data_IF_092836586964
#
_entry.id   IF_092836586964
#
_cell.length_a   1.000
_cell.length_b   1.000
_cell.length_c   1.000
_cell.angle_alpha   90.00
_cell.angle_beta   90.00
_cell.angle_gamma   90.00
#
_symmetry.space_group_name_H-M   'P 1'
#
loop_
_entity.id
_entity.type
_entity.pdbx_description
1 polymer ?
#
# COMPACT_ATOMS: atom_id res chain seq x y z
N UNK A 1 -7.25 23.78 21.20
CA UNK A 1 -6.88 23.38 20.18
C UNK A 1 -6.28 23.56 19.35
N UNK A 2 -5.99 25.08 19.10
CA UNK A 2 -5.79 26.08 17.96
C UNK A 2 -4.59 25.53 17.28
N UNK A 3 -3.15 25.19 18.42
CA UNK A 3 -1.82 25.41 17.91
C UNK A 3 -1.71 23.48 17.57
N UNK A 4 -2.79 22.77 18.41
CA UNK A 4 -2.65 21.26 17.99
C UNK A 4 -2.69 21.26 16.43
N UNK A 5 -4.31 21.53 16.38
CA UNK A 5 -4.61 21.41 15.30
C UNK A 5 -3.48 21.87 13.82
N UNK A 6 -2.72 23.04 13.92
CA UNK A 6 -1.73 23.69 13.22
C UNK A 6 -0.26 22.91 13.68
N UNK A 7 -0.11 22.18 14.06
CA UNK A 7 0.71 21.24 14.57
C UNK A 7 0.48 19.58 13.60
N UNK A 8 -0.89 19.03 13.95
CA UNK A 8 -1.20 18.21 12.68
C UNK A 8 -0.94 18.37 11.51
N UNK A 9 -1.84 19.85 11.05
CA UNK A 9 -2.00 20.22 9.94
C UNK A 9 -0.28 20.03 8.96
N UNK A 10 0.64 20.61 9.69
CA UNK A 10 1.93 20.51 9.70
C UNK A 10 2.73 19.01 9.31
N UNK A 11 2.29 18.21 10.12
CA UNK A 11 2.71 17.22 10.66
C UNK A 11 2.23 16.41 9.22
N UNK A 12 1.20 16.32 8.50
CA UNK A 12 0.45 15.95 7.61
C UNK A 12 1.12 16.32 6.32
N UNK A 13 0.95 17.68 6.13
CA UNK A 13 1.80 18.12 4.91
C UNK A 13 3.39 17.47 4.93
N UNK A 14 4.45 17.38 5.60
CA UNK A 14 5.36 16.72 6.02
C UNK A 14 5.49 15.42 5.43
N UNK A 15 4.06 14.52 6.35
CA UNK A 15 4.43 13.23 5.70
C UNK A 15 3.84 12.91 4.48
N UNK A 16 3.35 13.83 4.00
CA UNK A 16 2.37 13.68 2.35
C UNK A 16 3.25 13.62 1.14
N UNK A 17 4.10 14.68 1.23
CA UNK A 17 5.29 15.10 0.36
C UNK A 17 6.79 15.42 0.52
N UNK A 18 7.07 16.18 1.22
CA UNK A 18 8.72 15.74 1.75
C UNK A 18 9.25 14.45 2.41
N UNK A 19 8.49 13.76 3.43
CA UNK A 19 8.60 12.89 3.98
C UNK A 19 8.64 12.03 3.04
N UNK A 20 7.54 11.63 2.08
CA UNK A 20 7.67 10.23 1.10
C UNK A 20 8.22 10.70 -0.12
N UNK A 21 8.46 11.73 -0.71
CA UNK A 21 9.48 11.96 -1.75
C UNK A 21 11.13 11.55 -0.61
N UNK A 22 11.19 12.14 0.06
CA UNK A 22 12.95 11.79 0.85
C UNK A 22 12.93 9.81 1.06
N UNK A 23 11.48 9.34 1.49
CA UNK A 23 11.58 7.72 1.85
C UNK A 23 11.44 7.00 0.38
N UNK A 24 11.08 7.87 -0.51
CA UNK A 24 10.71 6.92 -1.41
C UNK A 24 12.34 6.77 -2.65
N UNK A 25 13.32 7.86 -2.18
CA UNK A 25 14.67 8.05 -2.72
C UNK A 25 15.64 7.41 -1.88
N UNK A 26 15.01 6.55 -0.53
CA UNK A 26 16.56 6.23 0.24
C UNK A 26 16.39 4.80 -0.47
N UNK A 27 18.15 4.76 0.21
CA UNK A 27 18.21 3.27 -0.51
C UNK A 27 18.36 2.30 0.53
N UNK A 28 18.02 2.41 2.18
CA UNK A 28 17.65 1.52 2.91
C UNK A 28 16.48 0.60 2.68
N UNK A 29 15.27 1.04 2.25
CA UNK A 29 13.80 0.38 2.16
C UNK A 29 14.27 -1.08 1.24
N UNK A 30 14.84 -1.03 0.45
CA UNK A 30 15.50 -2.46 -0.70
C UNK A 30 16.42 -3.02 0.22
N UNK A 31 16.88 -2.76 0.96
CA UNK A 31 17.74 -4.04 1.94
C UNK A 31 16.57 -3.98 3.52
N UNK A 32 15.53 -3.68 3.76
CA UNK A 32 14.53 -4.02 4.42
C UNK A 32 13.06 -3.88 3.79
N UNK A 33 12.57 -4.65 3.08
CA UNK A 33 11.19 -4.36 2.20
C UNK A 33 10.62 -4.48 3.34
N UNK A 34 10.45 -5.55 4.55
CA UNK A 34 9.54 -5.67 5.45
C UNK A 34 9.20 -4.22 6.20
N UNK A 35 10.55 -3.58 7.09
CA UNK A 35 10.82 -2.56 7.57
C UNK A 35 9.97 -1.38 7.31
N UNK A 36 10.52 -1.44 5.98
CA UNK A 36 9.70 -0.40 4.96
C UNK A 36 8.71 0.10 4.63
N UNK A 37 7.87 -1.17 4.13
CA UNK A 37 6.50 -1.17 4.26
C UNK A 37 5.75 -0.90 5.57
N UNK A 38 6.25 -1.23 6.52
CA UNK A 38 5.79 -1.07 7.99
C UNK A 38 5.41 0.50 8.27
N UNK A 39 6.64 1.06 7.74
CA UNK A 39 7.56 2.49 7.90
C UNK A 39 6.20 3.15 7.40
N UNK A 40 6.17 2.72 5.73
CA UNK A 40 5.37 3.48 4.81
C UNK A 40 3.85 3.39 5.31
N UNK A 41 3.13 1.84 5.71
CA UNK A 41 1.92 2.39 6.76
C UNK A 41 1.95 2.91 7.49
N UNK A 42 2.82 3.26 8.34
CA UNK A 42 2.91 4.51 9.83
C UNK A 42 2.48 6.06 8.97
N UNK A 43 3.18 6.32 7.91
CA UNK A 43 3.48 7.67 7.53
C UNK A 43 1.90 7.64 6.88
N UNK A 44 1.38 7.15 5.97
CA UNK A 44 0.22 6.94 5.53
C UNK A 44 -1.31 7.07 6.78
N UNK A 45 -0.92 6.59 7.60
CA UNK A 45 -1.64 6.26 8.92
C UNK A 45 -1.64 7.63 9.22
N UNK A 46 0.08 7.85 10.22
CA UNK A 46 -0.13 8.87 10.67
C UNK A 46 -0.35 10.22 9.82
N UNK A 47 0.28 10.38 8.90
CA UNK A 47 -0.42 12.04 7.71
C UNK A 47 -1.90 11.77 7.58
N UNK A 48 -2.73 10.99 7.56
CA UNK A 48 -4.08 10.66 7.25
C UNK A 48 -4.77 11.29 9.03
N UNK A 49 -3.94 10.54 10.10
CA UNK A 49 -4.73 11.19 10.93
C UNK A 49 -4.72 12.41 11.53
N UNK A 50 -3.16 12.99 10.89
CA UNK A 50 -3.16 14.41 11.28
C UNK A 50 -3.71 15.12 10.16
N UNK A 51 -4.07 14.93 9.22
CA UNK A 51 -4.71 15.84 8.39
C UNK A 51 -5.86 16.34 9.02
N UNK A 52 -6.82 14.98 9.05
CA UNK A 52 -8.00 14.67 9.35
C UNK A 52 -8.47 15.25 11.03
N UNK A 53 -7.61 15.30 11.54
CA UNK A 53 -6.95 15.31 13.30
C UNK A 53 -7.37 16.93 13.38
N UNK A 54 -5.97 17.31 12.58
CA UNK A 54 -6.16 18.65 12.58
C UNK A 54 -7.94 19.65 11.78
N UNK A 55 -8.59 19.06 11.32
CA UNK A 55 -9.95 19.51 10.67
C UNK A 55 -10.32 19.42 11.72
N UNK A 56 -10.30 18.76 12.11
CA UNK A 56 -11.19 18.38 13.53
C UNK A 56 -11.28 19.53 14.75
N UNK A 57 -9.79 19.14 15.23
CA UNK A 57 -9.16 19.89 16.63
C UNK A 57 -8.63 21.00 15.55
N UNK A 58 -9.03 21.70 14.94
CA UNK A 58 -9.44 23.31 14.82
C UNK A 58 -11.33 23.62 14.86
N UNK A 59 -11.70 22.79 14.22
CA UNK A 59 -13.27 22.91 14.08
C UNK A 59 -14.20 22.80 14.96
N UNK A 60 -13.42 22.04 16.61
CA UNK A 60 -13.96 21.65 17.29
C UNK A 60 -13.12 22.64 18.62
N UNK A 61 -12.44 23.88 18.49
CA UNK A 61 -11.22 24.54 19.46
C UNK A 61 -12.36 24.96 20.15
N UNK A 62 -13.37 25.77 19.87
CA UNK A 62 -14.59 26.55 20.20
C UNK A 62 -15.14 25.92 21.56
N UNK A 63 -14.88 24.89 21.20
CA UNK A 63 -15.68 23.43 21.81
C UNK A 63 -15.19 22.95 23.58
N UNK A 64 -13.52 23.10 23.48
CA UNK A 64 -12.99 22.52 24.42
C UNK A 64 -11.65 22.36 23.94
N UNK A 65 -10.75 22.06 25.07
CA UNK A 65 -9.29 21.86 25.06
C UNK A 65 -8.64 20.69 24.21
N UNK A 66 -9.32 19.45 24.14
CA UNK A 66 -9.35 18.38 23.67
C UNK A 66 -10.16 18.01 22.87
N UNK A 67 -10.23 16.60 22.11
CA UNK A 67 -11.36 16.25 21.23
C UNK A 67 -12.40 15.74 22.13
N UNK A 68 -12.05 14.74 22.82
CA UNK A 68 -12.76 14.15 23.86
C UNK A 68 -14.01 15.11 24.82
N UNK A 69 -13.02 16.47 25.23
CA UNK A 69 -14.01 17.43 25.64
C UNK A 69 -14.71 17.84 24.56
N UNK A 70 -14.45 18.49 23.56
CA UNK A 70 -14.99 18.98 22.54
C UNK A 70 -16.54 18.30 22.17
N UNK A 71 -15.98 16.96 21.83
CA UNK A 71 -17.03 15.91 21.12
C UNK A 71 -17.98 15.55 22.18
N UNK A 72 -17.90 15.66 23.37
CA UNK A 72 -18.80 15.77 24.58
C UNK A 72 -19.59 16.90 24.49
N UNK A 73 -19.33 18.21 24.53
CA UNK A 73 -20.21 19.48 24.85
C UNK A 73 -20.44 19.36 23.21
N UNK A 74 -20.12 18.98 21.97
CA UNK A 74 -20.85 18.94 20.86
C UNK A 74 -22.05 17.70 20.67
N UNK A 75 -22.03 16.64 21.35
CA UNK A 75 -22.58 15.41 21.28
C UNK A 75 -24.04 16.15 22.30
N UNK A 76 -23.89 16.60 23.43
CA UNK A 76 -24.41 17.10 24.35
C UNK A 76 -25.75 18.26 23.79
N UNK A 77 -25.17 19.33 23.17
CA UNK A 77 -25.85 20.37 22.15
C UNK A 77 -26.71 19.89 21.02
N UNK A 78 -25.94 18.88 20.32
CA UNK A 78 -27.03 17.96 19.53
C UNK A 78 -28.14 17.08 20.09
N UNK A 79 -27.87 16.50 21.22
CA UNK A 79 -29.01 16.35 21.76
C UNK A 79 -30.01 16.77 22.49
N UNK A 80 -29.76 18.01 22.82
CA UNK A 80 -30.69 19.38 23.13
C UNK A 80 -31.33 19.58 22.16
N UNK A 81 -30.89 19.68 21.11
CA UNK A 81 -31.53 20.27 19.46
C UNK A 81 -31.06 21.53 19.48
N UNK A 82 -29.91 22.18 19.98
CA UNK A 82 -29.18 23.36 19.81
C UNK A 82 -27.78 22.83 18.96
N UNK A 83 -27.36 24.04 18.58
CA UNK A 83 -26.34 24.14 17.83
C UNK A 83 -25.72 25.34 18.58
N UNK A 84 -24.51 24.96 18.90
CA UNK A 84 -22.91 25.06 19.62
C UNK A 84 -22.89 27.04 19.24
N UNK A 85 -23.34 27.93 19.73
CA UNK A 85 -23.02 28.71 19.27
C UNK A 85 -21.82 29.62 18.95
N UNK A 86 -20.27 28.92 19.73
CA UNK A 86 -19.45 29.08 20.11
C UNK A 86 -18.88 29.38 18.73
N UNK A 87 -19.55 27.87 18.00
CA UNK A 87 -19.07 27.48 16.32
C UNK A 87 -19.54 28.36 15.26
N UNK A 88 -18.39 29.55 14.96
CA UNK A 88 -18.68 30.53 13.94
C UNK A 88 -18.65 29.62 12.01
N UNK A 89 -18.98 30.21 11.65
CA UNK A 89 -18.75 29.98 9.94
C UNK A 89 -17.23 29.30 9.28
N UNK A 90 -16.40 29.58 10.04
CA UNK A 90 -14.88 29.33 9.63
C UNK A 90 -14.64 27.95 10.33
N UNK A 91 -15.05 27.90 11.81
CA UNK A 91 -14.46 26.57 12.34
C UNK A 91 -15.70 25.45 11.72
N UNK A 92 -17.29 25.76 10.97
CA UNK A 92 -17.59 24.72 10.77
C UNK A 92 -17.58 24.65 9.21
N UNK A 93 -16.79 25.37 8.21
CA UNK A 93 -16.20 25.25 7.12
C UNK A 93 -14.58 24.39 7.28
N UNK A 94 -14.03 24.36 8.46
CA UNK A 94 -13.38 23.50 8.68
C UNK A 94 -13.60 22.11 8.52
N UNK A 95 -14.68 21.86 9.48
CA UNK A 95 -15.18 20.70 9.88
C UNK A 95 -15.89 20.13 8.51
N UNK A 96 -15.92 20.92 7.59
CA UNK A 96 -16.93 20.41 6.48
C UNK A 96 -16.14 19.69 5.07
N UNK A 97 -14.87 20.34 5.53
CA UNK A 97 -13.55 20.58 4.31
C UNK A 97 -12.79 19.20 5.29
N UNK A 98 -12.89 18.32 6.39
CA UNK A 98 -12.10 17.58 7.37
C UNK A 98 -12.88 16.42 6.62
N UNK A 99 -14.07 16.72 6.78
CA UNK A 99 -15.25 15.01 6.82
C UNK A 99 -15.72 15.09 5.09
N UNK A 100 -15.03 16.53 4.11
CA UNK A 100 -15.51 15.97 2.85
C UNK A 100 -14.09 14.89 2.26
N UNK A 101 -13.11 15.85 2.63
CA UNK A 101 -11.77 14.73 2.54
C UNK A 101 -11.91 13.25 2.80
N UNK A 102 -12.37 13.35 4.08
CA UNK A 102 -12.41 11.89 4.85
C UNK A 102 -13.09 10.96 3.79
N UNK A 103 -14.57 11.58 3.55
CA UNK A 103 -15.43 10.97 2.62
C UNK A 103 -14.70 10.73 1.35
N UNK A 104 -14.29 11.68 0.67
CA UNK A 104 -13.40 11.38 -0.36
C UNK A 104 -12.80 10.61 -0.37
N UNK A 105 -11.59 10.58 0.79
CA UNK A 105 -10.95 9.35 1.06
C UNK A 105 -11.84 7.76 1.07
N UNK A 106 -12.73 7.53 1.68
CA UNK A 106 -13.46 6.23 1.65
C UNK A 106 -13.95 5.86 0.62
N UNK A 107 -14.66 6.90 0.13
CA UNK A 107 -15.18 6.71 -1.58
C UNK A 107 -14.49 6.31 -2.18
N UNK A 108 -13.13 6.70 -2.50
CA UNK A 108 -12.14 6.41 -3.42
C UNK A 108 -11.56 4.76 -3.02
N UNK A 109 -11.10 4.36 -1.54
CA UNK A 109 -11.08 3.00 -1.00
C UNK A 109 -12.05 2.31 -1.66
N UNK A 110 -13.35 2.45 -1.00
CA UNK A 110 -14.32 1.56 -1.36
C UNK A 110 -14.59 1.25 -2.74
N UNK A 111 -14.84 2.41 -3.66
CA UNK A 111 -14.84 2.32 -4.97
C UNK A 111 -13.87 1.32 -5.88
N UNK A 112 -12.06 2.05 -5.12
CA UNK A 112 -11.14 1.09 -5.96
C UNK A 112 -11.40 -0.08 -5.78
N UNK A 113 -11.49 -0.68 -3.90
CA UNK A 113 -11.72 -1.95 -3.47
C UNK A 113 -13.02 -2.52 -4.07
N UNK A 114 -13.76 -2.53 -4.48
CA UNK A 114 -15.41 -2.73 -5.04
C UNK A 114 -14.82 -3.33 -6.96
N UNK A 115 -14.27 -2.06 -6.80
CA UNK A 115 -13.66 -2.26 -8.75
C UNK A 115 -12.81 -2.99 -8.68
N UNK A 116 -11.80 -3.49 -8.12
CA UNK A 116 -11.18 -4.47 -7.60
C UNK A 116 -11.41 -6.09 -7.77
N UNK A 117 -12.59 -5.93 -6.55
CA UNK A 117 -12.60 -7.46 -6.64
C UNK A 117 -13.92 -7.43 -7.19
N UNK A 118 -14.42 -7.05 -8.41
CA UNK A 118 -15.77 -7.07 -9.08
C UNK A 118 -14.65 -7.48 -10.64
N UNK A 119 -13.93 -6.99 -10.77
CA UNK A 119 -12.98 -7.49 -12.20
C UNK A 119 -12.39 -8.65 -11.58
N UNK A 120 -11.68 -8.53 -10.60
CA UNK A 120 -11.16 -10.21 -10.34
C UNK A 120 -12.10 -10.99 -10.15
N UNK A 121 -13.29 -11.15 -9.76
CA UNK A 121 -14.68 -11.87 -9.87
C UNK A 121 -14.89 -12.31 -11.20
N UNK A 122 -14.74 -11.33 -11.94
CA UNK A 122 -15.18 -11.90 -13.45
C UNK A 122 -14.03 -12.38 -14.34
N UNK A 123 -12.97 -11.52 -13.90
CA UNK A 123 -11.76 -12.69 -14.26
C UNK A 123 -11.52 -14.16 -13.92
N UNK A 124 -11.81 -14.05 -12.62
CA UNK A 124 -12.04 -16.03 -11.96
C UNK A 124 -12.94 -16.48 -13.09
N UNK A 125 -14.04 -15.85 -13.24
CA UNK A 125 -15.22 -16.56 -13.86
C UNK A 125 -15.04 -16.88 -15.27
N UNK A 126 -14.37 -16.10 -15.96
CA UNK A 126 -13.47 -16.64 -17.21
C UNK A 126 -12.51 -17.46 -16.73
N UNK A 127 -11.75 -17.68 -16.16
CA UNK A 127 -10.83 -18.41 -16.06
C UNK A 127 -11.48 -20.26 -15.76
N UNK A 128 -12.68 -20.20 -15.16
CA UNK A 128 -13.34 -20.92 -14.87
C UNK A 128 -13.82 -22.17 -16.12
N UNK A 129 -13.53 -20.96 -17.45
CA UNK A 129 -14.16 -21.33 -18.73
C UNK A 129 -12.68 -21.95 -19.19
N UNK A 130 -11.82 -21.29 -19.27
CA UNK A 130 -10.76 -20.86 -20.25
C UNK A 130 -9.71 -22.29 -19.77
N UNK A 131 -9.46 -21.97 -18.18
CA UNK A 131 -8.11 -22.99 -17.62
C UNK A 131 -8.50 -24.53 -17.30
N UNK A 132 -7.51 -24.59 -17.78
CA UNK A 132 -7.59 -26.41 -17.11
C UNK A 132 -6.92 -26.59 -15.60
N UNK A 133 -6.96 -27.38 -14.64
CA UNK A 133 -6.27 -27.80 -13.67
C UNK A 133 -5.11 -28.10 -14.46
N UNK A 134 -3.88 -27.86 -13.83
CA UNK A 134 -2.37 -28.59 -13.57
C UNK A 134 -2.55 -29.56 -12.50
N UNK A 135 -2.17 -31.15 -13.09
CA UNK A 135 -1.96 -31.83 -12.30
C UNK A 135 -0.67 -32.24 -10.78
N UNK A 136 0.04 -31.17 -11.55
CA UNK A 136 1.67 -31.42 -10.60
C UNK A 136 1.67 -29.93 -9.74
N UNK A 137 0.55 -29.17 -9.71
CA UNK A 137 0.67 -27.97 -8.34
C UNK A 137 -1.57 -27.78 -8.02
N UNK A 138 -1.24 -28.29 -6.61
CA UNK A 138 -2.96 -28.00 -6.68
C UNK A 138 -3.23 -26.59 -6.10
N UNK A 139 -4.46 -26.17 -7.04
CA UNK A 139 -4.93 -24.42 -7.22
C UNK A 139 -4.03 -23.94 -7.93
N UNK A 140 -3.63 -24.44 -9.46
CA UNK A 140 -2.92 -24.38 -10.42
C UNK A 140 -3.69 -24.25 -11.73
N UNK A 141 -4.00 -23.15 -12.71
CA UNK A 141 -4.48 -23.37 -13.39
C UNK A 141 -3.96 -22.81 -15.10
N UNK A 142 -3.62 -23.77 -15.74
CA UNK A 142 -2.90 -23.79 -16.91
C UNK A 142 -3.72 -22.71 -18.25
N UNK A 143 -3.41 -21.57 -18.59
CA UNK A 143 -4.09 -20.83 -19.33
C UNK A 143 -3.62 -21.41 -20.82
N UNK A 144 -4.56 -21.30 -21.71
CA UNK A 144 -3.75 -21.31 -23.39
C UNK A 144 -3.57 -19.82 -23.57
N UNK A 145 -2.60 -19.65 -23.97
CA UNK A 145 -1.99 -18.52 -24.33
C UNK A 145 -0.92 -18.50 -24.61
N UNK A 146 -0.49 -17.84 -25.77
CA UNK A 146 1.41 -18.17 -26.37
C UNK A 146 2.13 -17.02 -25.50
N UNK A 147 1.66 -15.94 -24.63
CA UNK A 147 2.40 -15.05 -23.78
C UNK A 147 2.94 -15.30 -22.61
N UNK A 148 3.84 -15.77 -22.03
CA UNK A 148 4.45 -16.08 -20.51
C UNK A 148 3.82 -15.15 -19.94
N UNK A 149 2.82 -15.54 -18.92
CA UNK A 149 2.50 -14.80 -17.69
C UNK A 149 2.14 -15.85 -16.99
N UNK A 150 2.55 -15.50 -15.60
CA UNK A 150 2.09 -16.11 -14.43
C UNK A 150 1.52 -14.73 -13.86
N UNK A 151 0.16 -15.30 -13.11
CA UNK A 151 -0.13 -14.43 -11.84
C UNK A 151 -1.33 -14.87 -10.77
N UNK A 152 -1.05 -14.05 -9.79
CA UNK A 152 -2.45 -14.60 -8.58
C UNK A 152 -3.79 -14.29 -8.79
N UNK A 153 -4.80 -15.20 -8.20
CA UNK A 153 -5.82 -14.14 -8.20
C UNK A 153 -6.40 -14.53 -6.88
N UNK A 154 -6.84 -13.79 -5.53
CA UNK A 154 -6.49 -14.24 -4.41
C UNK A 154 -8.13 -13.96 -4.17
N UNK A 155 -8.88 -14.75 -3.44
CA UNK A 155 -10.05 -15.08 -3.20
C UNK A 155 -10.11 -16.24 -2.31
N UNK A 156 -11.46 -16.92 -2.10
CA UNK A 156 -12.12 -18.10 -1.33
C UNK A 156 -11.61 -19.09 -1.16
N UNK A 157 -11.02 -19.33 -2.37
CA UNK A 157 -9.92 -20.18 -3.43
C UNK A 157 -8.58 -19.78 -3.71
N UNK A 158 -7.87 -19.47 -3.19
CA UNK A 158 -6.89 -18.64 -4.26
C UNK A 158 -6.40 -19.47 -5.58
N UNK A 159 -6.35 -19.15 -6.43
CA UNK A 159 -5.61 -19.33 -8.23
C UNK A 159 -4.13 -18.97 -8.30
N UNK A 160 -3.65 -19.74 -9.10
CA UNK A 160 -2.27 -19.44 -9.48
C UNK A 160 -2.27 -19.76 -10.93
N UNK A 161 -2.23 -18.81 -11.45
CA UNK A 161 -2.11 -18.80 -13.60
C UNK A 161 -1.42 -19.21 -13.99
N UNK A 162 -0.85 -19.56 -14.71
CA UNK A 162 0.41 -20.11 -15.77
C UNK A 162 0.07 -20.22 -16.60
N UNK A 163 0.49 -19.38 -17.69
CA UNK A 163 -0.04 -19.94 -19.61
C UNK A 163 0.76 -20.95 -20.29
N UNK A 164 0.54 -21.44 -21.35
CA UNK A 164 1.01 -22.05 -21.72
C UNK A 164 2.42 -21.89 -22.45
N UNK A 165 2.61 -20.46 -22.82
CA UNK A 165 3.95 -19.80 -23.24
C UNK A 165 5.20 -19.46 -21.41
N UNK A 166 4.57 -19.66 -20.46
CA UNK A 166 5.46 -19.73 -19.35
C UNK A 166 6.04 -21.35 -19.51
N UNK A 167 5.28 -22.48 -19.91
CA UNK A 167 5.58 -23.82 -19.92
C UNK A 167 6.56 -24.32 -20.71
N UNK A 168 6.31 -23.12 -22.19
CA UNK A 168 7.22 -23.65 -22.98
C UNK A 168 8.82 -22.76 -23.16
N UNK A 169 8.27 -21.85 -22.38
CA UNK A 169 9.61 -20.75 -21.89
C UNK A 169 10.49 -21.52 -20.75
N UNK A 170 10.23 -22.08 -19.62
CA UNK A 170 10.41 -22.15 -18.35
C UNK A 170 10.67 -24.01 -18.36
N UNK A 171 11.79 -24.65 -17.54
CA UNK A 171 11.99 -25.93 -17.13
C UNK A 171 11.10 -25.66 -15.69
N UNK A 172 11.31 -26.86 -15.39
CA UNK A 172 10.07 -27.49 -14.10
C UNK A 172 10.84 -26.57 -13.13
N UNK A 173 12.54 -26.02 -12.85
CA UNK A 173 12.43 -25.39 -11.83
C UNK A 173 12.10 -24.11 -11.90
N UNK A 174 11.85 -23.53 -13.21
CA UNK A 174 11.71 -21.96 -13.66
C UNK A 174 10.14 -21.88 -13.27
N UNK A 175 9.35 -22.67 -13.56
CA UNK A 175 8.01 -23.22 -13.17
C UNK A 175 7.48 -22.82 -11.80
N UNK A 176 8.61 -23.82 -11.07
CA UNK A 176 8.38 -23.72 -9.31
C UNK A 176 8.95 -22.43 -8.83
N UNK A 177 9.92 -21.59 -9.54
CA UNK A 177 10.37 -20.25 -8.47
C UNK A 177 9.38 -19.32 -9.00
N UNK A 178 8.69 -19.28 -10.14
CA UNK A 178 7.52 -18.05 -10.96
C UNK A 178 6.53 -18.47 -9.76
N UNK A 179 6.11 -19.54 -9.54
CA UNK A 179 4.96 -19.82 -9.01
C UNK A 179 4.99 -19.90 -7.31
N UNK A 180 6.28 -20.04 -6.91
CA UNK A 180 6.94 -19.48 -5.33
C UNK A 180 6.19 -18.20 -5.13
N UNK A 181 7.19 -17.22 -5.87
CA UNK A 181 6.69 -15.66 -6.05
C UNK A 181 5.33 -15.12 -6.12
N UNK A 182 4.73 -16.10 -7.06
CA UNK A 182 3.35 -15.26 -7.52
C UNK A 182 2.35 -16.03 -5.40
N UNK A 183 3.00 -17.29 -4.92
CA UNK A 183 2.14 -17.86 -3.89
C UNK A 183 2.42 -16.77 -2.61
N UNK A 184 3.78 -16.04 -2.74
CA UNK A 184 3.71 -14.89 -1.84
C UNK A 184 3.09 -14.20 -1.73
N UNK A 185 2.75 -13.29 -3.10
CA UNK A 185 1.53 -12.37 -3.28
C UNK A 185 0.27 -12.73 -2.49
N UNK A 186 -0.71 -13.95 -2.66
CA UNK A 186 -1.35 -14.64 -2.44
C UNK A 186 -1.42 -14.89 -0.79
N UNK A 187 -0.07 -15.22 0.08
CA UNK A 187 -0.26 -15.71 1.37
C UNK A 187 0.37 -14.49 2.06
N UNK A 188 1.13 -13.61 1.70
CA UNK A 188 1.23 -11.80 2.41
C UNK A 188 0.00 -11.06 1.95
N UNK A 189 -0.75 -11.46 1.21
CA UNK A 189 -1.62 -10.28 0.74
C UNK A 189 -1.63 -8.94 0.42
N UNK A 190 -0.70 -9.26 -0.41
CA UNK A 190 0.05 -7.70 -1.31
C UNK A 190 -0.52 -6.74 -1.55
N UNK A 191 -1.88 -7.23 -1.90
CA UNK A 191 -3.11 -6.45 -2.59
C UNK A 191 -3.28 -5.52 -1.38
N UNK A 192 -3.58 -5.92 -0.15
CA UNK A 192 -4.42 -4.83 0.69
C UNK A 192 -3.34 -4.07 1.36
N UNK A 193 -2.12 -4.52 1.34
CA UNK A 193 -0.72 -3.37 1.54
C UNK A 193 -1.07 -2.21 0.36
N UNK A 194 -1.03 -2.49 -0.87
CA UNK A 194 -0.82 -1.55 -1.76
C UNK A 194 -2.34 -0.68 -1.92
N UNK A 195 -3.36 -1.39 -1.76
CA UNK A 195 -4.89 -0.40 -1.78
C UNK A 195 -4.54 1.11 -1.71
N UNK A 196 -4.25 1.03 0.08
CA UNK A 196 -4.45 2.29 0.48
C UNK A 196 -3.75 3.52 -0.07
N UNK A 197 -2.15 2.87 -0.73
CA UNK A 197 -1.70 3.39 -1.36
C UNK A 197 -2.47 4.33 -3.03
N UNK A 198 -2.82 3.44 -3.67
CA UNK A 198 -3.38 3.39 -4.70
C UNK A 198 -4.54 4.69 -4.81
N UNK A 199 -5.04 4.23 -3.68
CA UNK A 199 -6.78 5.05 -3.39
C UNK A 199 -5.92 6.41 -2.97
N UNK A 200 -4.61 6.76 -1.98
CA UNK A 200 -3.94 7.75 -1.79
C UNK A 200 -3.30 8.73 -2.83
N UNK A 201 -2.57 7.89 -3.72
CA UNK A 201 -2.33 8.65 -4.90
C UNK A 201 -3.48 8.90 -6.18
N UNK A 202 -4.54 8.25 -6.59
CA UNK A 202 -5.73 8.80 -6.88
C UNK A 202 -6.53 10.26 -6.46
N UNK A 203 -6.24 10.31 -4.79
CA UNK A 203 -7.01 11.11 -4.27
C UNK A 203 -6.32 12.73 -4.88
N UNK A 204 -4.95 12.67 -4.37
CA UNK A 204 -4.37 13.72 -5.09
C UNK A 204 -3.06 13.29 -5.28
N UNK A 205 -3.35 13.54 -7.09
CA UNK A 205 -2.18 13.03 -8.25
C UNK A 205 -1.33 14.01 -8.37
N UNK A 206 -1.38 15.25 -7.71
CA UNK A 206 -0.68 16.91 -7.90
C UNK A 206 0.10 16.25 -6.82
N UNK A 207 0.40 15.79 -5.62
CA UNK A 207 0.99 15.41 -4.40
C UNK A 207 2.22 14.67 -4.85
N UNK A 208 3.32 14.68 -5.42
CA UNK A 208 4.38 14.02 -5.72
C UNK A 208 4.58 13.07 -4.76
N UNK A 209 4.46 13.50 -3.83
CA UNK A 209 5.16 12.39 -2.72
C UNK A 209 4.22 11.26 -2.50
N UNK A 210 2.93 11.28 -2.70
CA UNK A 210 2.00 10.88 -2.93
C UNK A 210 2.26 9.54 -3.96
N UNK A 211 2.38 10.13 -4.88
CA UNK A 211 2.49 9.00 -6.34
C UNK A 211 4.09 8.72 -5.78
N UNK A 212 5.05 9.03 -5.61
CA UNK A 212 6.40 8.28 -4.99
C UNK A 212 6.13 7.20 -4.45
N UNK A 213 4.75 7.31 -3.00
CA UNK A 213 4.88 6.50 -2.30
C UNK A 213 4.25 5.17 -2.73
N UNK A 214 2.93 5.40 -3.94
CA UNK A 214 2.42 4.49 -4.31
C UNK A 214 3.34 3.70 -5.15
N UNK A 215 4.54 4.02 -5.97
CA UNK A 215 5.34 3.17 -6.51
C UNK A 215 6.59 2.46 -5.40
N UNK A 216 6.83 3.31 -4.81
CA UNK A 216 7.92 2.64 -3.65
C UNK A 216 6.78 1.71 -2.90
N UNK A 217 6.29 1.71 -2.64
CA UNK A 217 5.13 0.16 -1.87
C UNK A 217 5.33 -0.75 -3.09
N UNK A 218 4.59 -0.05 -3.98
CA UNK A 218 4.36 -1.64 -5.14
C UNK A 218 6.04 -1.98 -5.44
N UNK A 219 7.35 -1.78 -5.53
CA UNK A 219 8.30 -2.07 -5.93
C UNK A 219 8.75 -3.07 -4.94
N UNK A 220 8.41 -2.12 -3.18
CA UNK A 220 8.40 -2.76 -2.04
C UNK A 220 7.88 -4.03 -1.70
N UNK A 221 6.69 -4.68 -2.24
CA UNK A 221 6.44 -5.49 -2.26
C UNK A 221 6.60 -7.03 -3.34
N UNK A 222 7.13 -6.17 -4.25
CA UNK A 222 7.53 -7.42 -5.36
C UNK A 222 8.93 -7.60 -4.82
N UNK A 223 9.61 -6.91 -4.20
CA UNK A 223 11.37 -7.43 -3.66
C UNK A 223 11.07 -8.35 -2.39
N UNK A 224 9.92 -8.17 -1.78
CA UNK A 224 9.10 -9.05 -0.63
C UNK A 224 8.81 -10.42 -0.80
N UNK A 225 7.82 -10.22 -2.25
CA UNK A 225 7.77 -12.03 -2.78
C UNK A 225 8.96 -12.87 -3.60
N UNK A 226 10.19 -11.69 -3.77
CA UNK A 226 11.13 -12.25 -4.48
C UNK A 226 11.91 -12.72 -3.68
N UNK A 227 12.16 -12.51 -2.06
CA UNK A 227 12.90 -12.53 -0.65
C UNK A 227 12.00 -13.92 -0.37
N UNK A 228 10.84 -13.90 -0.39
CA UNK A 228 10.44 -15.14 -0.21
C UNK A 228 10.38 -16.25 -1.30
N UNK A 229 10.49 -16.36 -2.05
CA UNK A 229 10.85 -16.90 -3.23
C UNK A 229 12.22 -17.96 -3.15
N UNK A 230 13.19 -16.66 -2.93
CA UNK A 230 14.17 -17.02 -3.26
C UNK A 230 15.29 -18.02 -2.03
N UNK A 231 13.90 -18.17 -0.98
CA UNK A 231 14.25 -19.39 0.21
C UNK A 231 13.64 -20.36 0.18
N UNK A 232 13.10 -20.31 -1.19
CA UNK A 232 12.36 -22.25 -1.40
C UNK A 232 13.10 -22.54 -2.64
N UNK A 233 13.87 -21.51 -3.59
CA UNK A 233 14.31 -21.91 -5.34
C UNK A 233 15.59 -21.23 -5.09
N UNK A 234 16.24 -21.56 -6.29
CA UNK A 234 17.99 -21.06 -6.32
C UNK A 234 17.53 -19.63 -7.09
N UNK A 235 18.44 -18.86 -6.33
CA UNK A 235 18.09 -17.40 -6.88
C UNK A 235 18.45 -17.12 -8.34
N UNK A 236 19.37 -17.79 -9.51
CA UNK A 236 19.40 -18.22 -10.38
C UNK A 236 18.59 -18.74 -11.51
N UNK A 237 18.19 -19.35 -11.09
CA UNK A 237 16.51 -20.03 -11.40
C UNK A 237 15.23 -18.79 -11.44
N UNK A 238 15.48 -18.26 -10.32
CA UNK A 238 14.74 -17.29 -9.75
C UNK A 238 14.26 -16.33 -10.58
N UNK A 239 15.80 -15.69 -10.83
CA UNK A 239 15.94 -14.39 -11.36
C UNK A 239 15.87 -14.79 -13.31
N UNK A 240 16.45 -16.10 -14.15
CA UNK A 240 15.54 -16.26 -14.81
C UNK A 240 14.65 -16.49 -15.37
N UNK A 241 13.79 -16.81 -14.54
CA UNK A 241 12.45 -17.44 -14.89
C UNK A 241 11.25 -15.73 -14.37
N UNK A 242 12.20 -14.96 -13.80
CA UNK A 242 11.33 -13.59 -13.46
C UNK A 242 11.88 -12.50 -14.84
N UNK A 243 12.90 -12.78 -15.31
CA UNK A 243 13.23 -12.24 -16.78
C UNK A 243 12.02 -12.47 -17.74
N UNK A 244 11.76 -14.06 -17.64
CA UNK A 244 11.24 -14.61 -18.96
C UNK A 244 9.79 -14.62 -19.14
N UNK A 245 9.10 -14.10 -17.72
CA UNK A 245 7.85 -13.55 -17.49
C UNK A 245 7.44 -12.39 -17.92
N UNK A 246 8.23 -11.10 -16.87
CA UNK A 246 8.72 -10.23 -16.95
C UNK A 246 8.76 -8.94 -18.41
N UNK A 247 9.50 -10.37 -19.59
CA UNK A 247 10.07 -9.50 -20.76
C UNK A 247 8.29 -9.02 -21.56
N UNK A 248 7.55 -9.60 -21.15
CA UNK A 248 6.29 -9.69 -22.61
C UNK A 248 5.70 -8.65 -22.54
N UNK A 249 5.83 -6.97 -21.90
CA UNK A 249 5.78 -6.11 -21.33
C UNK A 249 5.37 -5.12 -22.83
N UNK A 250 4.30 -4.37 -22.80
CA UNK A 250 4.22 -3.81 -24.08
C UNK A 250 5.36 -2.64 -24.85
N UNK A 251 6.05 -2.35 -25.61
CA UNK A 251 7.32 -1.26 -26.01
C UNK A 251 7.46 0.13 -25.35
N UNK A 252 6.09 0.89 -25.25
CA UNK A 252 5.94 1.89 -24.63
C UNK A 252 6.18 2.04 -23.17
N UNK A 253 6.03 0.97 -22.25
CA UNK A 253 5.88 1.45 -21.31
C UNK A 253 7.45 -0.04 -20.69
N UNK A 254 8.55 -0.12 -21.95
CA UNK A 254 9.58 -1.24 -21.76
C UNK A 254 10.31 -0.66 -20.34
N UNK A 255 10.96 0.80 -21.20
CA UNK A 255 12.09 0.77 -20.31
C UNK A 255 12.31 1.51 -18.54
N UNK A 256 11.07 1.92 -17.99
CA UNK A 256 11.08 2.01 -16.68
C UNK A 256 10.15 0.36 -15.60
N UNK A 257 9.74 -0.39 -16.85
CA UNK A 257 9.50 -1.39 -15.90
C UNK A 257 10.58 -2.92 -16.12
N UNK A 258 11.93 -2.78 -16.73
CA UNK A 258 13.05 -3.00 -17.34
C UNK A 258 14.34 -2.82 -16.01
N UNK A 259 13.90 -1.51 -15.98
CA UNK A 259 15.14 -0.81 -14.96
C UNK A 259 14.85 -1.60 -13.59
N UNK A 260 13.13 -1.72 -13.54
CA UNK A 260 12.98 -1.80 -12.06
C UNK A 260 13.61 -3.34 -11.85
N UNK A 261 12.84 -4.00 -13.09
CA UNK A 261 12.88 -5.81 -12.98
C UNK A 261 14.54 -6.10 -12.75
N UNK A 262 15.31 -5.16 -13.54
CA UNK A 262 16.84 -5.19 -13.51
C UNK A 262 17.56 -5.17 -12.33
N UNK A 263 16.89 -4.03 -11.44
CA UNK A 263 17.33 -3.98 -10.18
C UNK A 263 16.52 -4.92 -9.16
N UNK A 264 15.68 -5.42 -9.51
CA UNK A 264 15.40 -7.08 -8.52
C UNK A 264 15.82 -7.85 -9.02
N UNK A 265 16.66 -8.86 -10.15
CA UNK A 265 17.41 -9.23 -10.68
C UNK A 265 18.53 -9.30 -9.69
N UNK A 266 19.48 -8.29 -9.82
CA UNK A 266 20.96 -7.85 -9.34
C UNK A 266 20.62 -8.17 -7.62
N UNK A 267 19.36 -7.58 -7.38
CA UNK A 267 19.22 -7.67 -5.61
C UNK A 267 18.86 -9.32 -5.43
N UNK A 268 18.11 -10.04 -5.91
CA UNK A 268 18.06 -11.68 -6.08
C UNK A 268 19.61 -12.43 -6.34
N UNK A 269 20.12 -12.11 -7.20
CA UNK A 269 21.67 -12.78 -7.03
C UNK A 269 22.51 -12.35 -6.32
N UNK A 270 22.28 -10.97 -5.93
CA UNK A 270 23.77 -10.13 -4.78
C UNK A 270 22.63 -9.71 -3.96
N UNK A 271 22.66 -10.42 -2.74
CA UNK A 271 21.23 -9.63 -1.46
C UNK A 271 22.44 -9.47 -0.92
N UNK A 272 21.63 -8.24 -0.82
CA UNK A 272 21.83 -6.92 0.31
C UNK A 272 22.31 -6.94 1.39
N UNK A 273 23.41 -6.69 2.04
CA UNK A 273 23.66 -6.57 3.67
C UNK A 273 22.88 -6.57 4.59
N UNK A 274 22.18 -7.19 5.29
CA UNK A 274 21.46 -6.83 6.33
C UNK A 274 21.60 -5.43 7.07
N UNK A 275 20.59 -5.05 7.51
CA UNK A 275 20.60 -3.72 8.44
C UNK A 275 21.20 -4.21 9.89
N UNK A 276 21.77 -3.26 10.50
CA UNK A 276 21.98 -3.77 11.60
C UNK A 276 20.45 -3.62 12.40
N UNK A 277 20.65 -4.06 13.64
CA UNK A 277 19.50 -4.34 14.47
C UNK A 277 19.00 -2.85 14.91
N UNK A 278 19.24 -2.32 15.25
CA UNK A 278 19.36 -0.85 15.73
C UNK A 278 18.90 -0.58 14.65
N UNK A 279 18.84 0.03 13.46
CA UNK A 279 18.00 0.21 12.84
C UNK A 279 16.91 -0.15 12.25
N UNK A 280 17.02 -1.75 12.40
CA UNK A 280 15.46 -2.34 12.48
C UNK A 280 14.53 -1.87 13.56
N UNK A 281 15.00 -1.99 14.52
CA UNK A 281 14.15 -0.94 16.37
C UNK A 281 13.70 0.38 16.03
N UNK A 282 15.01 1.14 15.20
CA UNK A 282 14.27 2.63 14.94
C UNK A 282 13.45 2.73 13.98
N UNK A 283 13.12 1.97 13.15
CA UNK A 283 12.29 1.75 11.87
C UNK A 283 10.99 1.23 13.13
N UNK A 284 10.55 0.29 13.47
CA UNK A 284 9.34 0.10 14.34
C UNK A 284 8.78 1.48 15.66
N UNK A 285 9.86 1.88 16.23
CA UNK A 285 9.85 2.90 17.22
C UNK A 285 9.37 4.55 16.36
N UNK A 286 10.20 4.49 15.15
CA UNK A 286 9.76 5.63 14.16
C UNK A 286 8.01 5.25 13.89
N UNK A 287 7.50 4.25 12.95
CA UNK A 287 6.22 3.67 12.82
C UNK A 287 5.55 3.80 13.82
N UNK A 288 5.46 3.42 15.19
CA UNK A 288 4.57 3.36 16.30
C UNK A 288 4.34 5.21 16.85
N UNK A 289 5.71 5.95 16.68
CA UNK A 289 5.50 7.24 16.95
C UNK A 289 4.47 8.00 16.02
N UNK A 290 4.99 7.51 14.78
CA UNK A 290 4.04 8.48 13.47
C UNK A 290 2.71 8.26 13.69
N UNK A 291 2.20 7.03 14.60
CA UNK A 291 0.62 6.96 14.63
C UNK A 291 0.38 7.44 15.96
N UNK A 292 1.34 7.42 16.74
CA UNK A 292 0.50 7.24 18.37
C UNK A 292 0.48 8.97 19.14
N UNK A 293 1.23 9.44 17.94
CA UNK A 293 2.06 11.01 18.76
C UNK A 293 0.56 11.71 17.81
N UNK A 294 0.14 11.62 16.87
CA UNK A 294 -1.14 12.89 16.62
C UNK A 294 -2.41 12.12 17.20
N UNK A 295 -2.56 10.81 17.45
CA UNK A 295 -3.40 10.40 18.53
C UNK A 295 -3.29 10.92 19.71
N UNK A 296 -1.98 11.02 20.39
CA UNK A 296 -2.04 11.84 21.54
C UNK A 296 -2.56 12.82 21.71
N UNK A 297 -1.61 13.36 20.48
CA UNK A 297 -1.97 15.04 20.73
C UNK A 297 -3.59 15.68 20.54
N UNK A 298 -4.42 14.78 19.65
CA UNK A 298 -5.78 15.15 19.67
C UNK A 298 -6.61 14.54 20.93
N UNK A 299 -5.94 13.71 21.85
CA UNK A 299 -6.63 12.61 23.11
C UNK A 299 -6.50 13.56 24.23
N UNK A 300 -5.02 14.30 24.50
CA UNK A 300 -4.43 15.05 25.34
C UNK A 300 -5.30 16.36 25.40
N UNK A 301 -5.13 16.84 26.76
CA UNK A 301 -5.91 18.58 27.20
C UNK A 301 -4.71 19.17 26.76
#
# INVERSE_FOLDING_TARGET
>A
MELTALGLGLLGLILAEPVSRMLARARWPARDPVGALLLWQAVGLGGGISLFGAGLAYGLAPLGDSLPAAASVLTGAIAAGDFPEALDPLHVGALLIALGVLARLLSVLVITTVRTLRARRRHRDLLDVLATPWPFASGTRVLDHPVPVAYCLPGRSSRLVVSAGVLDALDTAGVVAVLAHERAHLRERHDLVVLPFVAWGATAPFVRGMVAAQLAVARLIEMRADDVARRLCDPTELATALKAVGGSAPAAALSSFTDALDARIDRITAPPTSLPVTVHWLVRVAAVALVALPLWALLSP
#
